data_IF_714480384110
#
_entry.id   IF_714480384110
#
_cell.length_a   1.000
_cell.length_b   1.000
_cell.length_c   1.000
_cell.angle_alpha   90.00
_cell.angle_beta   90.00
_cell.angle_gamma   90.00
#
_symmetry.space_group_name_H-M   'P 1'
#
loop_
_entity.id
_entity.type
_entity.pdbx_description
1 polymer ?
#
# COMPACT_ATOMS: atom_id res chain seq x y z
N UNK A 1 19.40 4.09 -1.52
CA UNK A 1 19.82 3.23 -1.68
C UNK A 1 18.37 2.45 -1.84
N UNK A 2 17.88 1.53 -3.01
CA UNK A 2 16.86 1.49 -3.38
C UNK A 2 16.87 -0.17 -2.42
N UNK A 3 15.99 -0.55 -1.46
CA UNK A 3 15.78 -1.62 -0.88
C UNK A 3 15.81 -2.67 -1.80
N UNK A 4 16.27 -3.79 -2.06
CA UNK A 4 15.56 -5.34 -2.66
C UNK A 4 15.06 -6.28 -1.86
N UNK A 5 13.87 -6.01 -1.76
CA UNK A 5 12.50 -6.72 -0.83
C UNK A 5 11.70 -8.14 -1.62
N UNK A 6 12.47 -8.16 -3.08
CA UNK A 6 11.37 -8.84 -4.00
C UNK A 6 11.19 -10.29 -3.05
N UNK A 7 9.75 -10.45 -3.16
CA UNK A 7 9.80 -11.94 -2.46
C UNK A 7 9.62 -11.97 -1.29
N UNK A 8 10.14 -10.97 -0.45
CA UNK A 8 10.49 -11.05 1.06
C UNK A 8 8.89 -11.96 1.33
N UNK A 9 9.64 -12.24 2.67
CA UNK A 9 8.63 -12.49 3.92
C UNK A 9 8.35 -11.80 4.75
N UNK A 10 7.64 -10.89 5.02
CA UNK A 10 7.85 -9.99 5.41
C UNK A 10 5.92 -9.87 6.79
N UNK A 11 5.73 -10.86 6.49
CA UNK A 11 3.98 -10.94 7.17
C UNK A 11 4.40 -10.99 8.66
N UNK A 12 3.61 -10.13 9.32
CA UNK A 12 3.00 -9.83 10.87
C UNK A 12 4.32 -8.81 11.13
N UNK A 13 5.41 -8.26 10.68
CA UNK A 13 6.05 -7.52 10.84
C UNK A 13 5.66 -6.31 11.28
N UNK A 14 6.21 -5.62 12.48
CA UNK A 14 6.20 -4.49 12.67
C UNK A 14 6.94 -2.93 11.62
N UNK A 15 6.57 -2.62 10.94
CA UNK A 15 7.71 -1.31 9.54
C UNK A 15 6.47 -0.10 9.65
N UNK A 16 6.02 0.41 10.81
CA UNK A 16 5.43 1.56 11.19
C UNK A 16 6.93 2.52 11.14
N UNK A 17 6.13 3.73 10.27
CA UNK A 17 6.73 4.83 9.47
C UNK A 17 7.98 4.37 8.54
N UNK A 18 7.89 2.85 8.19
CA UNK A 18 9.33 2.72 7.51
C UNK A 18 9.53 3.30 6.31
N UNK A 19 10.84 3.29 5.94
CA UNK A 19 10.94 4.79 4.79
C UNK A 19 11.34 3.41 3.20
N UNK A 20 10.54 3.14 2.74
CA UNK A 20 10.26 2.04 1.47
C UNK A 20 10.62 2.82 0.13
N UNK A 21 10.94 3.71 0.01
CA UNK A 21 10.72 4.76 -0.86
C UNK A 21 11.60 4.21 -2.08
N UNK A 22 10.98 3.91 -3.28
CA UNK A 22 11.98 3.36 -4.14
C UNK A 22 12.45 1.68 -4.14
N UNK A 23 11.97 1.46 -3.07
CA UNK A 23 12.02 0.14 -3.03
C UNK A 23 11.50 -0.80 -3.96
N UNK A 24 12.14 -2.16 -4.08
CA UNK A 24 11.46 -3.00 -5.11
C UNK A 24 11.05 -4.35 -4.19
N UNK A 25 9.47 -4.17 -4.06
CA UNK A 25 8.75 -5.28 -3.07
C UNK A 25 7.90 -5.49 -4.19
N UNK A 26 8.41 -6.46 -5.58
CA UNK A 26 7.28 -7.30 -6.53
C UNK A 26 7.63 -8.35 -5.70
N UNK A 27 6.61 -8.77 -5.75
CA UNK A 27 5.99 -10.69 -4.88
C UNK A 27 6.05 -10.13 -3.83
N UNK A 28 6.84 -9.21 -2.88
CA UNK A 28 6.73 -9.48 -1.35
C UNK A 28 5.23 -9.67 -1.08
N UNK A 29 5.37 -10.86 0.35
CA UNK A 29 4.16 -11.33 1.30
C UNK A 29 4.49 -10.23 2.28
N UNK A 30 3.42 -8.97 2.48
CA UNK A 30 3.14 -8.05 3.73
C UNK A 30 1.98 -8.69 4.46
N UNK A 31 1.46 -9.83 4.24
CA UNK A 31 -0.02 -9.32 5.32
C UNK A 31 0.37 -9.87 6.47
N UNK A 32 -0.64 -9.13 7.16
CA UNK A 32 -1.07 -8.50 8.56
C UNK A 32 -0.03 -7.62 9.22
N UNK A 33 0.54 -6.67 7.80
CA UNK A 33 1.92 -5.90 8.70
C UNK A 33 1.40 -5.07 9.24
N UNK A 34 1.88 -4.73 9.96
CA UNK A 34 1.54 -2.86 10.60
C UNK A 34 2.29 -1.83 9.79
N UNK A 35 2.02 -1.45 8.72
CA UNK A 35 2.42 -0.29 7.78
C UNK A 35 1.79 1.22 7.90
N UNK A 36 1.59 1.26 9.22
CA UNK A 36 1.40 2.54 9.36
C UNK A 36 2.18 3.80 9.45
N UNK A 37 2.22 5.00 8.48
CA UNK A 37 2.86 6.05 7.92
C UNK A 37 3.83 5.32 7.32
N UNK A 38 4.15 4.37 6.62
CA UNK A 38 5.03 3.95 6.28
C UNK A 38 5.06 4.52 4.67
N UNK A 39 6.66 4.85 4.03
CA UNK A 39 6.71 6.01 2.92
C UNK A 39 6.96 4.91 1.60
N UNK A 40 5.87 4.93 0.85
CA UNK A 40 6.13 4.12 -0.22
C UNK A 40 6.20 4.63 -1.45
N UNK A 41 6.36 6.04 -1.36
CA UNK A 41 6.46 6.93 -3.12
C UNK A 41 8.00 6.10 -3.78
N UNK A 42 7.12 6.21 -5.50
CA UNK A 42 8.38 5.34 -6.37
C UNK A 42 8.42 4.69 -6.05
N UNK A 43 7.91 3.35 -4.61
CA UNK A 43 8.15 1.54 -5.02
C UNK A 43 7.36 1.11 -5.79
N UNK A 44 8.10 0.20 -5.94
CA UNK A 44 7.44 -1.06 -7.00
C UNK A 44 6.95 -2.20 -5.92
N UNK A 45 5.90 -2.43 -5.97
CA UNK A 45 4.45 -3.59 -5.25
C UNK A 45 3.94 -3.99 -6.42
N UNK A 46 4.51 -4.31 -7.56
CA UNK A 46 3.75 -5.21 -8.57
C UNK A 46 3.59 -6.66 -8.03
N UNK A 47 2.15 -7.33 -8.00
CA UNK A 47 2.15 -8.55 -7.56
C UNK A 47 2.06 -8.74 -6.18
N UNK A 48 2.15 -7.73 -5.27
CA UNK A 48 2.63 -7.70 -3.83
C UNK A 48 0.78 -8.17 -3.14
N UNK A 49 1.56 -8.50 -1.82
CA UNK A 49 0.37 -9.17 -1.31
C UNK A 49 0.31 -8.27 0.11
N UNK A 50 -0.46 -7.59 0.25
CA UNK A 50 -0.99 -6.77 1.55
C UNK A 50 -2.34 -6.73 1.93
N UNK A 51 -3.20 -8.18 1.93
CA UNK A 51 -4.04 -8.53 2.32
C UNK A 51 -3.86 -7.94 4.02
N UNK A 52 -5.06 -7.69 4.75
CA UNK A 52 -5.02 -7.24 6.26
C UNK A 52 -4.26 -6.56 6.80
N UNK A 53 -3.34 -5.70 5.87
CA UNK A 53 -2.13 -4.91 6.85
C UNK A 53 -2.92 -3.56 7.00
N UNK A 54 -2.14 -2.79 8.13
CA UNK A 54 -2.68 -1.57 8.19
C UNK A 54 -1.97 -0.47 7.48
N UNK A 55 -2.43 -0.14 6.62
CA UNK A 55 -1.66 1.09 5.63
C UNK A 55 -2.12 2.42 6.32
N UNK A 56 -2.42 2.53 7.30
CA UNK A 56 -3.25 3.56 7.88
C UNK A 56 -1.93 4.75 7.78
N UNK A 57 -2.44 6.00 7.09
CA UNK A 57 -1.46 7.22 6.82
C UNK A 57 -0.21 6.94 5.56
N UNK A 58 -0.23 5.48 5.41
CA UNK A 58 1.52 5.52 3.97
C UNK A 58 1.03 6.00 3.25
N UNK A 59 1.92 6.16 2.70
CA UNK A 59 2.44 7.02 1.29
C UNK A 59 2.56 6.47 0.05
N UNK A 60 1.90 6.45 -1.26
CA UNK A 60 2.01 4.79 -2.37
C UNK A 60 1.91 6.54 -3.29
N UNK A 61 2.38 7.59 -3.18
CA UNK A 61 2.52 8.42 -4.20
C UNK A 61 3.43 8.04 -5.35
N UNK A 62 3.05 7.68 -6.72
CA UNK A 62 3.99 7.52 -7.67
C UNK A 62 4.25 5.88 -7.57
N UNK A 63 3.94 5.47 -6.38
CA UNK A 63 4.05 3.72 -6.45
C UNK A 63 3.23 2.65 -8.01
N UNK A 64 3.90 1.94 -7.70
CA UNK A 64 3.49 0.73 -8.90
C UNK A 64 2.62 0.05 -7.72
N UNK A 65 1.30 -0.35 -8.18
CA UNK A 65 0.48 -1.35 -7.68
C UNK A 65 0.19 -2.71 -8.30
N UNK A 66 0.44 -2.31 -9.89
CA UNK A 66 -0.42 -3.63 -10.68
C UNK A 66 -0.34 -4.87 -9.81
N UNK A 67 -1.68 -5.60 -10.29
CA UNK A 67 -1.86 -6.53 -9.60
C UNK A 67 -1.60 -6.94 -8.15
N UNK A 68 -1.36 -5.90 -7.60
CA UNK A 68 -1.30 -5.93 -6.00
C UNK A 68 -2.51 -6.32 -4.73
N UNK A 69 -2.53 -6.97 -4.08
CA UNK A 69 -3.73 -7.41 -3.82
C UNK A 69 -3.73 -6.58 -2.08
N UNK A 70 -4.48 -6.00 -1.76
CA UNK A 70 -5.08 -5.49 -0.47
C UNK A 70 -5.88 -5.20 -0.01
N UNK A 71 -7.01 -6.81 0.07
CA UNK A 71 -8.06 -7.33 0.96
C UNK A 71 -8.09 -6.93 2.19
N UNK A 72 -9.42 -6.65 2.55
CA UNK A 72 -9.71 -6.19 3.80
C UNK A 72 -8.43 -5.14 4.54
N UNK A 73 -7.44 -4.78 3.42
CA UNK A 73 -6.69 -3.26 4.20
C UNK A 73 -7.05 -2.40 4.78
N UNK A 74 -6.52 -1.79 5.91
CA UNK A 74 -6.58 -0.72 6.39
C UNK A 74 -6.24 0.57 5.73
N UNK A 75 -6.73 1.70 4.57
CA UNK A 75 -6.17 2.46 4.08
C UNK A 75 -6.89 3.73 4.72
N UNK A 76 -7.06 3.80 5.82
CA UNK A 76 -7.65 5.27 6.47
C UNK A 76 -6.13 6.46 5.56
N UNK A 77 -6.97 7.72 5.22
CA UNK A 77 -5.70 9.04 5.14
C UNK A 77 -4.61 8.05 4.19
N UNK A 78 -4.48 6.63 3.72
CA UNK A 78 -3.48 6.66 2.38
C UNK A 78 -3.49 7.78 1.41
N UNK A 79 -2.55 7.41 0.72
CA UNK A 79 -2.22 8.33 -0.64
C UNK A 79 -2.01 7.52 -1.45
N UNK A 80 -2.60 7.60 -2.71
CA UNK A 80 -2.40 6.85 -3.81
C UNK A 80 -2.41 8.05 -5.03
N UNK A 81 -1.86 9.04 -5.52
CA UNK A 81 -1.93 10.27 -6.26
C UNK A 81 -1.00 9.81 -7.04
N UNK A 82 -1.26 9.61 -8.39
CA UNK A 82 -0.32 8.82 -8.89
C UNK A 82 -0.13 7.62 -8.89
N UNK A 83 -0.20 7.34 -8.54
CA UNK A 83 0.29 5.03 -8.51
C UNK A 83 -0.59 4.78 -9.49
N UNK A 84 0.24 3.89 -9.68
CA UNK A 84 -0.87 2.63 -10.75
C UNK A 84 -1.39 1.65 -9.79
N UNK A 85 -2.34 1.37 -10.24
CA UNK A 85 -3.34 0.35 -9.69
C UNK A 85 -4.29 -0.48 -10.50
N UNK A 86 -3.36 -0.86 -11.79
CA UNK A 86 -3.89 -1.55 -12.88
C UNK A 86 -4.39 -2.61 -12.08
N UNK A 87 -5.80 -3.65 -12.10
CA UNK A 87 -5.86 -4.81 -11.74
C UNK A 87 -5.52 -5.32 -10.48
N UNK A 88 -5.14 -3.84 -9.50
CA UNK A 88 -4.90 -3.90 -7.70
C UNK A 88 -6.42 -4.59 -7.41
N UNK A 89 -6.69 -5.26 -6.10
CA UNK A 89 -7.48 -5.29 -5.54
C UNK A 89 -7.73 -4.60 -4.43
N UNK A 90 -8.32 -4.02 -3.83
CA UNK A 90 -9.39 -3.28 -3.06
C UNK A 90 -10.43 -3.65 -2.57
N UNK A 91 -10.81 -4.80 -2.37
CA UNK A 91 -11.65 -5.64 -1.87
C UNK A 91 -12.34 -5.50 -0.30
N UNK A 92 -13.19 -4.97 0.05
CA UNK A 92 -13.39 -5.08 1.50
C UNK A 92 -12.32 -4.03 2.08
N UNK A 93 -11.38 -3.32 1.59
CA UNK A 93 -11.02 -2.25 2.20
C UNK A 93 -11.25 -1.29 3.24
N UNK A 94 -11.07 -0.73 4.37
CA UNK A 94 -11.48 0.43 4.98
C UNK A 94 -10.80 1.60 4.44
N UNK A 95 -11.23 2.31 3.87
CA UNK A 95 -10.64 3.52 3.26
C UNK A 95 -12.03 4.65 4.24
N UNK A 96 -11.21 5.70 5.01
CA UNK A 96 -11.65 7.27 5.03
C UNK A 96 -10.46 7.88 4.56
N UNK A 97 -11.22 9.60 4.43
CA UNK A 97 -9.98 10.78 3.73
C UNK A 97 -8.82 9.96 2.96
N UNK A 98 -9.22 8.85 2.30
CA UNK A 98 -7.84 8.53 1.26
C UNK A 98 -8.22 8.98 -0.04
N UNK A 99 -7.05 9.36 -0.25
CA UNK A 99 -6.65 9.97 -1.77
C UNK A 99 -6.26 9.41 -2.62
N UNK A 100 -7.09 9.23 -3.86
CA UNK A 100 -6.85 8.48 -4.76
C UNK A 100 -5.95 8.54 -5.85
N UNK A 101 -5.76 7.97 -7.42
CA UNK A 101 -5.11 8.02 -8.21
C UNK A 101 -5.24 9.53 -8.92
N UNK A 102 -5.95 10.07 -8.67
CA UNK A 102 -6.32 11.26 -9.56
C UNK A 102 -6.24 12.41 -9.10
N UNK A 103 -5.90 12.41 -7.35
CA UNK A 103 -5.78 13.06 -6.49
C UNK A 103 -6.63 13.78 -5.75
N UNK A 104 -7.84 13.07 -5.77
CA UNK A 104 -9.13 13.45 -5.19
C UNK A 104 -9.09 12.45 -3.94
N UNK A 105 -9.42 13.39 -2.64
CA UNK A 105 -9.43 13.02 -1.12
C UNK A 105 -11.38 12.44 -0.87
N UNK A 106 -11.34 11.46 -0.72
CA UNK A 106 -13.03 10.66 -0.22
C UNK A 106 -13.20 10.44 0.72
N UNK A 107 -14.00 10.54 1.27
CA UNK A 107 -14.11 10.27 2.38
C UNK A 107 -15.56 9.38 3.29
N UNK A 108 -14.83 8.21 3.11
CA UNK A 108 -15.51 6.71 3.61
C UNK A 108 -16.05 5.94 2.07
N UNK A 109 -16.23 4.54 2.67
CA UNK A 109 -17.09 3.65 2.60
C UNK A 109 -18.41 3.85 3.03
N UNK A 110 -19.51 4.58 2.48
CA UNK A 110 -20.66 4.84 3.49
C UNK A 110 -21.35 3.31 3.28
N UNK A 111 -21.52 2.62 4.49
CA UNK A 111 -22.29 1.17 4.70
C UNK A 111 -22.89 1.05 3.41
#
# INVERSE_FOLDING_TARGET
MDADLKYADIRFTDLTGADLRYADLTYAYLNYADLTNADFQDADLANAVLNYADLTNADFQDADLEDATLVEADLKFAKFSGATVTDANFDDTYWHETMWTDGVRYDTNQA
#
